data_IF_557491340853
#
_entry.id   IF_557491340853
#
_cell.length_a   1.000
_cell.length_b   1.000
_cell.length_c   1.000
_cell.angle_alpha   90.00
_cell.angle_beta   90.00
_cell.angle_gamma   90.00
#
_symmetry.space_group_name_H-M   'P 1'
#
loop_
_entity.id
_entity.type
_entity.pdbx_description
1 polymer ?
#
# COMPACT_ATOMS: atom_id res chain seq x y z
N UNK A 1 7.36 2.16 -19.23
CA UNK A 1 7.10 1.76 -17.58
C UNK A 1 5.40 1.63 -17.60
N UNK A 2 4.95 2.58 -17.31
CA UNK A 2 3.47 2.43 -16.76
C UNK A 2 2.66 1.51 -18.05
N UNK A 3 3.02 1.28 -19.19
CA UNK A 3 2.31 0.26 -20.34
C UNK A 3 2.05 -0.95 -19.50
N UNK A 4 2.91 -1.01 -18.57
CA UNK A 4 3.10 -2.65 -18.08
C UNK A 4 2.45 -2.72 -16.76
N UNK A 5 1.90 -1.90 -16.62
CA UNK A 5 0.54 -1.84 -15.57
C UNK A 5 -0.74 -1.91 -15.63
N UNK A 6 -0.83 -2.51 -16.77
CA UNK A 6 -2.66 -2.42 -16.96
C UNK A 6 -3.35 -1.32 -17.64
N UNK A 7 -1.97 -0.08 -18.25
CA UNK A 7 -2.50 0.91 -18.73
C UNK A 7 -3.49 0.53 -19.91
N UNK A 8 -4.32 1.17 -20.74
CA UNK A 8 -3.95 0.81 -22.32
C UNK A 8 -3.60 1.00 -22.66
N UNK A 9 -3.46 0.05 -23.84
CA UNK A 9 -1.94 -0.35 -24.99
C UNK A 9 -2.66 0.43 -26.54
N UNK A 10 -3.49 0.48 -26.46
CA UNK A 10 -4.50 0.82 -27.69
C UNK A 10 -5.58 2.30 -27.28
N UNK A 11 -5.82 3.46 -28.41
CA UNK A 11 -6.70 4.52 -27.86
C UNK A 11 -7.96 4.05 -28.08
N UNK A 12 -8.45 2.82 -27.88
CA UNK A 12 -9.70 1.96 -28.12
C UNK A 12 -9.78 1.51 -27.03
N UNK A 13 -8.88 1.07 -25.96
CA UNK A 13 -9.05 0.72 -24.78
C UNK A 13 -9.46 1.55 -23.95
N UNK A 14 -10.59 1.17 -23.17
CA UNK A 14 -11.36 2.00 -22.05
C UNK A 14 -11.27 1.90 -20.88
N UNK A 15 -10.76 2.56 -20.19
CA UNK A 15 -10.79 2.79 -18.69
C UNK A 15 -12.22 2.28 -18.06
N UNK A 16 -12.48 1.68 -16.69
CA UNK A 16 -13.85 1.51 -16.41
C UNK A 16 -14.95 2.87 -16.27
N UNK A 17 -15.94 2.48 -16.48
CA UNK A 17 -16.57 3.95 -16.87
C UNK A 17 -16.65 4.62 -14.85
N UNK A 18 -16.28 5.86 -15.27
CA UNK A 18 -15.92 6.96 -14.50
C UNK A 18 -14.65 7.39 -14.16
N UNK A 19 -13.40 6.58 -14.87
CA UNK A 19 -12.09 6.70 -14.26
C UNK A 19 -11.39 7.23 -15.73
N UNK A 20 -10.50 8.44 -15.43
CA UNK A 20 -10.15 8.70 -16.69
C UNK A 20 -8.77 8.56 -16.35
N UNK A 21 -7.69 9.18 -17.54
CA UNK A 21 -6.11 8.08 -17.33
C UNK A 21 -5.42 8.94 -16.10
N UNK A 22 -6.01 10.34 -16.02
CA UNK A 22 -5.33 10.63 -15.05
C UNK A 22 -5.34 10.01 -13.52
N UNK A 23 -6.60 9.46 -13.49
CA UNK A 23 -6.75 8.92 -12.16
C UNK A 23 -5.90 7.48 -12.33
N UNK A 24 -6.07 7.06 -13.04
CA UNK A 24 -5.47 5.40 -13.27
C UNK A 24 -4.17 6.04 -13.46
N UNK A 25 -3.60 6.96 -13.74
CA UNK A 25 -2.01 6.87 -13.86
C UNK A 25 -1.15 7.39 -11.84
N UNK A 26 -2.18 8.22 -10.92
CA UNK A 26 -2.32 8.73 -10.29
C UNK A 26 -2.49 7.38 -8.99
N UNK A 27 -3.20 6.37 -9.25
CA UNK A 27 -3.36 5.50 -8.45
C UNK A 27 -2.29 4.43 -8.81
N UNK A 28 -1.56 4.62 -10.15
CA UNK A 28 -0.80 3.61 -10.17
C UNK A 28 0.61 3.95 -9.66
N UNK A 29 0.54 5.34 -9.73
CA UNK A 29 2.00 5.76 -9.02
C UNK A 29 2.16 5.45 -7.50
N UNK A 30 0.65 5.73 -6.88
CA UNK A 30 0.10 5.86 -5.45
C UNK A 30 0.73 4.18 -4.87
N UNK A 31 0.49 2.88 -5.97
CA UNK A 31 0.05 2.32 -5.75
C UNK A 31 1.82 1.53 -5.81
N UNK A 32 2.52 1.99 -6.42
CA UNK A 32 4.09 1.65 -6.36
C UNK A 32 4.54 2.50 -5.46
N UNK A 33 4.66 3.66 -5.28
CA UNK A 33 5.26 4.21 -3.94
C UNK A 33 4.95 3.31 -2.32
N UNK A 34 3.32 2.82 -2.55
CA UNK A 34 2.80 1.85 -1.23
C UNK A 34 3.69 0.95 -0.52
N UNK A 35 4.00 0.12 -2.22
CA UNK A 35 4.95 -1.16 -2.52
C UNK A 35 5.94 -1.36 -2.53
N UNK A 36 6.62 -0.29 -2.61
CA UNK A 36 8.18 0.38 -2.33
C UNK A 36 8.27 0.37 -1.02
N UNK A 37 7.21 1.23 -0.95
CA UNK A 37 7.58 1.75 0.86
C UNK A 37 7.71 0.57 1.92
N UNK A 38 6.59 -0.56 1.90
CA UNK A 38 6.32 -1.97 2.39
C UNK A 38 7.61 -2.71 2.07
N UNK A 39 7.96 -3.02 0.85
CA UNK A 39 9.84 -3.57 0.55
C UNK A 39 10.54 -2.43 1.30
N UNK A 40 10.84 -1.26 1.39
CA UNK A 40 11.90 -0.51 2.07
C UNK A 40 11.72 -0.48 3.51
N UNK A 41 11.01 -1.00 4.51
CA UNK A 41 10.59 -1.33 5.66
C UNK A 41 10.68 -2.71 5.66
N UNK A 42 10.63 -3.77 4.98
CA UNK A 42 10.55 -4.81 5.12
C UNK A 42 11.91 -5.41 5.51
N UNK A 43 13.22 -4.83 5.06
CA UNK A 43 14.19 -4.89 4.67
C UNK A 43 15.29 -4.90 6.28
N UNK A 44 14.82 -4.26 6.86
CA UNK A 44 15.53 -3.92 8.46
C UNK A 44 15.06 -5.13 9.11
N UNK A 45 13.67 -5.84 8.97
CA UNK A 45 13.51 -6.64 9.55
C UNK A 45 13.75 -8.24 9.27
N UNK A 46 14.20 -8.33 7.95
CA UNK A 46 14.92 -9.50 7.48
C UNK A 46 15.94 -10.20 8.52
N UNK A 47 17.17 -9.46 9.42
CA UNK A 47 18.07 -10.22 10.32
C UNK A 47 17.07 -11.01 11.46
N UNK A 48 15.95 -10.15 11.94
CA UNK A 48 15.48 -10.96 13.23
C UNK A 48 14.45 -12.42 12.68
N UNK A 49 14.26 -12.17 11.51
CA UNK A 49 13.38 -13.24 10.89
C UNK A 49 14.03 -14.11 10.33
N UNK A 50 15.71 -14.21 10.20
CA UNK A 50 16.56 -15.48 10.06
C UNK A 50 16.99 -15.53 10.85
N UNK A 51 17.27 -15.01 12.63
CA UNK A 51 17.96 -15.27 13.41
C UNK A 51 17.20 -15.82 14.42
N UNK A 52 15.76 -14.99 14.34
CA UNK A 52 14.80 -14.81 15.38
C UNK A 52 15.02 -13.92 16.89
N UNK A 53 14.17 -14.00 17.46
CA UNK A 53 14.19 -11.98 18.30
C UNK A 53 15.27 -12.55 19.29
N UNK A 54 15.45 -13.69 19.90
CA UNK A 54 16.16 -14.49 21.37
C UNK A 54 18.00 -14.22 20.74
N UNK A 55 18.00 -14.88 19.63
CA UNK A 55 19.59 -15.07 18.84
C UNK A 55 19.87 -13.85 18.40
N UNK A 56 19.46 -12.57 18.56
CA UNK A 56 19.81 -11.29 17.90
C UNK A 56 20.11 -10.56 18.47
N UNK A 57 21.24 -9.92 18.43
CA UNK A 57 21.96 -7.99 18.99
C UNK A 57 20.79 -7.35 19.23
N UNK A 58 20.75 -6.96 19.94
CA UNK A 58 19.96 -5.38 20.24
C UNK A 58 19.57 -4.29 19.10
N UNK A 59 20.79 -3.98 18.43
CA UNK A 59 21.08 -3.28 17.18
C UNK A 59 20.05 -3.60 15.84
N UNK A 60 19.70 -5.16 15.70
CA UNK A 60 18.60 -5.69 14.45
C UNK A 60 17.52 -5.96 15.61
N UNK A 61 16.82 -5.83 16.74
CA UNK A 61 15.84 -5.49 17.57
C UNK A 61 15.40 -3.93 17.42
N UNK A 62 16.19 -3.02 17.23
CA UNK A 62 15.61 -1.79 16.78
C UNK A 62 15.49 -1.52 15.37
N UNK A 63 16.37 -2.24 14.51
CA UNK A 63 15.81 -1.98 12.93
C UNK A 63 14.97 -2.68 12.89
N UNK A 64 14.51 -3.42 13.05
CA UNK A 64 12.89 -4.58 13.40
C UNK A 64 11.80 -3.39 13.86
N UNK A 65 12.28 -3.04 14.88
CA UNK A 65 10.84 -2.26 15.53
C UNK A 65 11.08 -0.77 14.59
N UNK A 66 12.22 -0.49 13.71
CA UNK A 66 11.98 0.45 12.83
C UNK A 66 11.19 0.28 11.88
N UNK A 67 11.64 -0.62 11.58
CA UNK A 67 10.76 -1.21 10.15
C UNK A 67 9.65 -1.39 10.48
N UNK A 68 8.92 -1.76 11.07
CA UNK A 68 7.90 -2.31 11.81
C UNK A 68 6.81 -0.73 11.82
N UNK A 69 7.00 0.09 12.87
CA UNK A 69 6.80 1.28 12.97
C UNK A 69 6.48 2.13 11.65
N UNK A 70 7.40 1.77 10.78
CA UNK A 70 7.59 2.35 9.23
C UNK A 70 6.42 2.22 8.49
N UNK A 71 5.97 0.64 8.65
CA UNK A 71 5.24 -0.12 8.05
C UNK A 71 3.74 0.28 8.17
N UNK A 72 3.72 0.27 9.77
CA UNK A 72 2.62 0.79 10.22
C UNK A 72 2.04 1.75 9.58
N UNK A 73 2.90 2.81 10.06
CA UNK A 73 2.48 4.28 9.40
C UNK A 73 2.40 4.59 8.11
N UNK A 74 2.82 3.70 7.14
CA UNK A 74 2.42 3.73 6.11
C UNK A 74 1.20 3.54 5.96
N UNK A 75 0.77 2.00 6.73
CA UNK A 75 -0.91 1.97 6.53
C UNK A 75 -1.58 2.70 6.86
N UNK A 76 -0.99 3.49 7.67
CA UNK A 76 -2.20 4.50 8.30
C UNK A 76 -2.31 5.59 7.17
N UNK A 77 -1.63 6.07 6.89
CA UNK A 77 -1.39 6.92 5.99
C UNK A 77 -2.00 6.26 4.66
N UNK A 78 -1.77 5.50 4.06
CA UNK A 78 -2.35 4.79 2.80
C UNK A 78 -4.16 4.66 3.14
N UNK A 79 -4.85 4.31 4.34
CA UNK A 79 -5.83 4.03 4.84
C UNK A 79 -6.72 5.46 4.70
N UNK A 80 -5.57 6.36 5.21
CA UNK A 80 -6.43 7.64 5.62
C UNK A 80 -6.33 8.10 4.69
N UNK A 81 -5.62 8.06 3.37
CA UNK A 81 -5.61 8.98 2.09
C UNK A 81 -6.57 8.32 1.03
N UNK A 82 -7.04 6.86 1.22
CA UNK A 82 -8.38 6.36 0.20
C UNK A 82 -9.65 6.51 0.94
N UNK A 83 -9.78 7.14 1.93
CA UNK A 83 -11.08 6.88 2.87
C UNK A 83 -10.92 8.40 2.52
N UNK A 84 -10.26 9.34 2.92
CA UNK A 84 -10.40 11.00 2.56
C UNK A 84 -11.21 10.95 0.90
N UNK A 85 -10.17 9.90 0.13
CA UNK A 85 -10.80 9.64 -1.59
C UNK A 85 -12.11 9.23 -1.52
N UNK A 86 -12.78 8.57 -0.67
CA UNK A 86 -13.84 7.42 -0.79
C UNK A 86 -15.58 8.68 -0.77
N UNK A 87 -14.79 9.63 0.05
CA UNK A 87 -15.96 10.84 0.77
C UNK A 87 -16.20 12.05 0.10
N UNK A 88 -14.62 11.85 -0.82
CA UNK A 88 -14.33 13.60 -1.30
C UNK A 88 -15.59 13.14 -2.69
N UNK A 89 -16.28 14.12 -2.67
CA UNK A 89 -17.20 14.39 -4.00
C UNK A 89 -16.44 14.32 -5.47
N UNK A 90 -16.62 14.10 -6.47
CA UNK A 90 -16.08 14.09 -7.49
C UNK A 90 -15.18 13.35 -7.96
N UNK A 91 -14.48 12.57 -6.79
CA UNK A 91 -13.09 11.78 -6.79
C UNK A 91 -13.84 10.16 -6.86
N UNK A 92 -13.74 9.70 -8.24
CA UNK A 92 -14.35 8.35 -8.44
C UNK A 92 -12.78 7.46 -7.86
N UNK A 93 -12.96 6.32 -7.34
CA UNK A 93 -12.02 5.54 -6.56
C UNK A 93 -11.89 4.35 -8.15
N UNK A 94 -10.16 4.50 -8.41
CA UNK A 94 -10.24 3.65 -9.80
C UNK A 94 -10.14 2.17 -9.47
N UNK A 95 -10.89 1.49 -8.53
CA UNK A 95 -11.55 0.64 -8.09
C UNK A 95 -12.99 0.31 -7.67
N UNK A 96 -13.62 -0.89 -8.05
CA UNK A 96 -14.94 -0.54 -7.07
C UNK A 96 -15.07 -1.10 -5.73
N UNK A 97 -16.09 -0.05 -5.01
CA UNK A 97 -16.01 -0.47 -3.34
C UNK A 97 -15.23 -1.00 -3.04
N UNK A 98 -16.33 -2.16 -3.16
CA UNK A 98 -16.57 -4.01 -2.38
C UNK A 98 -14.77 -3.92 -2.65
N UNK A 99 -14.00 -3.92 -3.95
CA UNK A 99 -12.47 -4.13 -3.57
C UNK A 99 -12.05 -3.02 -2.53
N UNK A 100 -12.49 -1.73 -2.63
CA UNK A 100 -11.74 -1.58 -1.91
C UNK A 100 -11.78 -1.69 0.11
N UNK A 101 -13.47 -2.14 0.17
CA UNK A 101 -13.72 -2.33 1.40
C UNK A 101 -12.40 -3.68 1.57
N UNK A 102 -12.63 -4.54 0.79
CA UNK A 102 -12.00 -5.85 1.30
C UNK A 102 -10.20 -5.63 1.20
N UNK A 103 -9.76 -4.99 0.22
CA UNK A 103 -7.88 -4.55 0.04
C UNK A 103 -7.37 -3.53 1.40
N UNK A 104 -8.36 -2.37 1.25
CA UNK A 104 -8.09 -1.56 1.94
C UNK A 104 -8.47 -1.73 3.52
N UNK A 105 -9.28 -1.79 3.88
CA UNK A 105 -10.35 -1.63 5.25
C UNK A 105 -9.75 -3.19 6.10
N UNK A 106 -10.06 -4.19 5.16
CA UNK A 106 -10.35 -5.61 6.01
C UNK A 106 -8.45 -6.04 6.03
N UNK A 107 -7.32 -5.49 5.01
CA UNK A 107 -6.13 -5.83 4.86
C UNK A 107 -5.68 -4.66 5.59
N UNK A 108 -5.74 -3.26 6.06
CA UNK A 108 -4.96 -2.57 7.01
C UNK A 108 -5.36 -3.11 8.46
N UNK A 109 -6.48 -3.07 8.73
CA UNK A 109 -7.45 -3.61 9.86
C UNK A 109 -6.38 -5.09 10.54
N UNK A 110 -6.60 -5.83 9.55
CA UNK A 110 -6.10 -7.00 10.04
C UNK A 110 -4.21 -6.71 10.47
N UNK A 111 -3.45 -6.18 9.34
CA UNK A 111 -2.16 -5.85 9.84
C UNK A 111 -2.48 -4.92 10.94
N UNK A 112 -2.84 -3.64 11.22
CA UNK A 112 -2.80 -3.17 12.63
C UNK A 112 -2.99 -4.27 13.95
N UNK A 113 -3.85 -4.87 13.90
CA UNK A 113 -4.55 -5.74 14.81
C UNK A 113 -3.14 -7.13 14.99
N UNK A 114 -2.26 -7.25 14.09
CA UNK A 114 -1.53 -8.39 14.13
C UNK A 114 -0.22 -7.47 15.07
N UNK A 115 0.22 -5.99 14.67
CA UNK A 115 1.12 -5.44 15.67
C UNK A 115 0.58 -4.63 16.83
N UNK A 116 -0.37 -4.92 16.88
CA UNK A 116 -1.54 -4.57 18.58
C UNK A 116 -1.05 -5.64 19.80
#
# INVERSE_FOLDING_TARGET
MMSNFGYPKSPTDKFPDGVTEEMARDFYAALIAICSSHFICALPMLPILVNGWENSPDSYKIMFILGTLGDVGFDIYDFAQNTVRCFKKGVALPIPIETWVIVCLMHHTTALALVS
#
